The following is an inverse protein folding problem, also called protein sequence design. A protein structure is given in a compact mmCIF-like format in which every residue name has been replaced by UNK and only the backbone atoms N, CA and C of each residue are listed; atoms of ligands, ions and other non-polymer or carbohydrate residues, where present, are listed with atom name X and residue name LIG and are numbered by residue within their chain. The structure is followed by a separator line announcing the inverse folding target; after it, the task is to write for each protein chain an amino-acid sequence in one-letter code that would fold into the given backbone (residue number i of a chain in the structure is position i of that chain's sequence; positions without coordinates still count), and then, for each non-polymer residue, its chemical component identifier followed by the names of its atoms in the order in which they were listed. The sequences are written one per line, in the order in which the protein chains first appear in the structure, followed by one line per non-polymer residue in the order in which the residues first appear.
data_IF_030318211101
#
_entry.id   IF_030318211101
#
_cell.length_a   1.000
_cell.length_b   1.000
_cell.length_c   1.000
_cell.angle_alpha   90.00
_cell.angle_beta   90.00
_cell.angle_gamma   90.00
#
_symmetry.space_group_name_H-M   'P 1'
#
loop_
_entity.id
_entity.type
_entity.pdbx_description
1 polymer ?
#
# COMPACT_ATOMS: atom_id res chain seq x y z
N UNK A 1 36.87 15.57 -70.19
CA UNK A 1 36.00 15.72 -69.45
C UNK A 1 36.70 17.03 -69.15
N UNK A 2 36.04 18.22 -68.76
CA UNK A 2 36.86 19.27 -68.50
C UNK A 2 37.02 19.35 -67.15
N UNK A 3 37.62 19.56 -66.48
CA UNK A 3 38.21 19.39 -64.98
C UNK A 3 37.41 20.53 -63.98
N UNK A 4 36.71 21.71 -64.72
CA UNK A 4 35.69 22.69 -64.15
C UNK A 4 34.51 21.33 -63.92
N UNK A 5 34.19 20.49 -64.76
CA UNK A 5 32.66 19.99 -64.57
C UNK A 5 32.94 18.88 -63.51
N UNK A 6 34.03 18.23 -63.27
CA UNK A 6 33.85 17.27 -62.79
C UNK A 6 33.73 18.12 -60.94
N UNK A 7 34.73 18.79 -60.54
CA UNK A 7 34.69 19.56 -59.09
C UNK A 7 33.10 19.76 -59.48
N UNK A 8 32.34 20.54 -60.27
CA UNK A 8 31.09 21.18 -59.90
C UNK A 8 29.75 20.01 -59.38
N UNK A 9 30.16 18.80 -60.22
CA UNK A 9 29.08 17.63 -59.82
C UNK A 9 29.72 17.08 -58.64
N UNK A 10 30.78 17.14 -58.33
CA UNK A 10 31.51 16.46 -56.61
C UNK A 10 30.88 17.72 -55.79
N UNK A 11 30.91 19.01 -56.02
CA UNK A 11 30.39 19.92 -55.07
C UNK A 11 28.73 19.95 -54.73
N UNK A 12 27.86 19.70 -55.91
CA UNK A 12 27.08 19.10 -55.74
C UNK A 12 26.31 18.30 -54.83
N UNK A 13 27.03 17.15 -55.43
CA UNK A 13 26.85 15.95 -54.51
C UNK A 13 27.04 15.67 -53.36
N UNK A 14 28.27 16.59 -52.47
CA UNK A 14 28.79 17.06 -50.93
C UNK A 14 27.33 18.19 -50.76
N UNK A 15 26.86 19.10 -51.30
CA UNK A 15 26.11 19.76 -50.67
C UNK A 15 24.49 18.87 -50.70
N UNK A 16 24.30 18.10 -51.29
CA UNK A 16 23.46 17.15 -51.55
C UNK A 16 23.34 16.12 -50.32
N UNK A 17 24.16 15.47 -50.11
CA UNK A 17 24.59 14.50 -49.32
C UNK A 17 24.37 15.13 -47.84
N UNK A 18 25.22 16.38 -47.20
CA UNK A 18 25.42 17.53 -46.59
C UNK A 18 24.11 17.75 -46.16
N UNK A 19 23.49 18.22 -47.12
CA UNK A 19 22.10 18.88 -46.77
C UNK A 19 20.62 17.43 -46.42
N UNK A 20 20.65 16.40 -46.36
CA UNK A 20 20.28 15.06 -46.12
C UNK A 20 20.73 14.72 -44.75
N UNK A 21 22.09 14.45 -44.61
CA UNK A 21 22.44 14.26 -43.04
C UNK A 21 22.13 15.10 -42.30
N UNK A 22 22.20 16.92 -42.31
CA UNK A 22 22.15 17.64 -41.54
C UNK A 22 20.28 17.71 -41.45
N UNK A 23 19.05 17.25 -42.12
CA UNK A 23 17.79 17.14 -41.87
C UNK A 23 17.79 15.69 -40.87
N UNK A 24 18.09 14.87 -41.48
CA UNK A 24 18.23 14.16 -40.36
C UNK A 24 18.87 13.96 -38.99
N UNK A 25 20.08 14.65 -38.69
CA UNK A 25 20.21 15.22 -37.29
C UNK A 25 19.29 15.77 -36.77
N UNK A 26 18.94 17.14 -37.39
CA UNK A 26 18.11 18.20 -36.57
C UNK A 26 16.26 17.18 -36.57
N UNK A 27 15.89 16.39 -37.45
CA UNK A 27 14.86 15.52 -37.17
C UNK A 27 15.03 14.45 -36.17
N UNK A 28 16.99 13.99 -35.63
CA UNK A 28 17.09 13.25 -34.81
C UNK A 28 17.01 13.63 -33.33
N UNK A 29 17.62 15.41 -33.56
CA UNK A 29 17.04 15.91 -32.28
C UNK A 29 15.93 16.03 -31.83
N UNK A 30 15.04 16.63 -32.96
CA UNK A 30 13.31 16.88 -32.57
C UNK A 30 12.99 15.64 -31.65
N UNK A 31 13.26 14.73 -32.41
CA UNK A 31 12.72 13.40 -32.22
C UNK A 31 13.10 13.07 -30.51
N UNK A 32 14.11 13.01 -30.35
CA UNK A 32 15.07 12.93 -29.22
C UNK A 32 14.67 13.55 -27.95
N UNK A 33 14.13 14.76 -28.45
CA UNK A 33 13.75 15.86 -27.37
C UNK A 33 12.13 15.78 -26.82
N UNK A 34 11.91 15.19 -27.90
CA UNK A 34 9.95 14.95 -27.47
C UNK A 34 10.16 13.12 -27.01
N UNK A 35 10.94 12.45 -27.56
CA UNK A 35 10.62 11.36 -26.25
C UNK A 35 11.49 11.45 -24.98
N UNK A 36 12.17 12.23 -24.57
CA UNK A 36 12.67 12.41 -23.45
C UNK A 36 11.80 13.33 -22.20
N UNK A 37 10.90 14.25 -23.20
CA UNK A 37 9.83 14.86 -21.87
C UNK A 37 8.45 13.39 -22.37
N UNK A 38 8.06 12.74 -23.29
CA UNK A 38 7.40 11.75 -23.01
C UNK A 38 8.02 10.20 -21.95
N UNK A 39 9.32 10.09 -21.80
CA UNK A 39 9.93 9.46 -20.79
C UNK A 39 9.58 10.13 -19.46
N UNK A 40 9.64 11.15 -19.41
CA UNK A 40 9.94 11.77 -18.30
C UNK A 40 8.52 12.40 -17.42
N UNK A 41 7.33 12.13 -18.31
CA UNK A 41 6.18 11.87 -18.06
C UNK A 41 5.89 10.37 -17.89
N UNK A 42 6.27 9.46 -18.18
CA UNK A 42 5.68 8.30 -18.29
C UNK A 42 6.18 7.99 -16.49
N UNK A 43 7.54 8.26 -16.76
CA UNK A 43 8.34 7.99 -15.48
C UNK A 43 7.73 8.43 -14.10
N UNK A 44 7.74 9.55 -14.31
CA UNK A 44 6.59 10.25 -12.93
C UNK A 44 4.97 9.41 -12.61
N UNK A 45 4.56 9.25 -13.82
CA UNK A 45 3.29 8.15 -13.48
C UNK A 45 3.48 6.94 -12.53
N UNK A 46 4.90 6.40 -13.38
CA UNK A 46 5.00 4.88 -12.86
C UNK A 46 5.59 5.57 -11.72
N UNK A 47 6.30 6.81 -10.73
CA UNK A 47 6.74 6.32 -9.67
C UNK A 47 5.79 7.28 -8.82
N UNK A 48 4.48 7.47 -9.18
CA UNK A 48 3.40 8.18 -8.24
C UNK A 48 2.32 6.50 -8.17
N UNK A 49 2.55 5.64 -9.28
CA UNK A 49 1.19 4.57 -8.90
C UNK A 49 2.09 3.83 -7.72
N UNK A 50 3.45 3.51 -8.03
CA UNK A 50 4.26 2.73 -7.35
C UNK A 50 4.10 3.51 -5.85
N UNK A 51 4.11 4.64 -5.47
CA UNK A 51 4.57 4.84 -4.12
C UNK A 51 2.67 4.98 -3.55
N UNK A 52 1.69 5.31 -4.34
CA UNK A 52 0.22 5.07 -3.81
C UNK A 52 -0.04 3.42 -3.37
N UNK A 53 0.57 2.27 -4.55
CA UNK A 53 0.69 1.42 -4.50
C UNK A 53 1.23 0.23 -2.78
N UNK A 54 2.44 1.29 -2.59
CA UNK A 54 3.09 0.76 -1.19
C UNK A 54 2.36 1.50 0.05
N UNK A 55 2.39 2.54 -0.27
CA UNK A 55 1.16 2.97 0.96
C UNK A 55 0.27 2.15 1.02
N UNK A 56 -0.78 1.68 -0.05
CA UNK A 56 -1.78 1.04 0.17
C UNK A 56 -1.29 -0.27 0.70
N UNK A 57 -0.48 -1.00 0.13
CA UNK A 57 0.16 -2.74 0.97
C UNK A 57 1.00 -2.12 2.35
N UNK A 58 1.90 -1.20 2.94
CA UNK A 58 1.75 -0.51 4.20
C UNK A 58 0.98 -0.57 5.10
N UNK A 59 -0.25 0.12 4.87
CA UNK A 59 -1.45 0.50 5.52
C UNK A 59 -2.55 -1.04 5.70
N UNK A 60 -2.44 -1.97 4.50
CA UNK A 60 -3.13 -3.03 4.81
C UNK A 60 -2.23 -4.14 5.49
N UNK A 61 -0.84 -4.12 5.55
CA UNK A 61 -0.29 -4.81 6.17
C UNK A 61 -0.24 -4.24 7.34
N UNK A 62 -0.34 -3.00 8.31
CA UNK A 62 -0.23 -2.52 9.24
C UNK A 62 -2.22 -3.14 10.07
N UNK A 63 -3.12 -2.84 9.34
CA UNK A 63 -4.38 -3.85 9.71
C UNK A 63 -4.30 -4.96 10.14
N UNK A 64 -3.69 -5.82 9.17
CA UNK A 64 -3.83 -7.24 9.39
C UNK A 64 -2.92 -7.74 10.72
N UNK A 65 -1.59 -6.91 10.64
CA UNK A 65 -0.85 -6.68 11.95
C UNK A 65 -1.83 -6.47 13.16
N UNK A 66 -2.63 -5.53 13.16
CA UNK A 66 -3.48 -5.32 14.38
C UNK A 66 -4.39 -6.36 14.39
N UNK A 67 -5.06 -6.54 13.64
CA UNK A 67 -6.14 -8.39 13.78
C UNK A 67 -5.24 -9.21 14.09
N UNK A 68 -4.20 -9.57 13.92
CA UNK A 68 -3.45 -10.64 14.45
C UNK A 68 -2.93 -10.47 15.73
N UNK A 69 -2.53 -9.34 16.58
CA UNK A 69 -2.31 -8.94 17.54
C UNK A 69 -3.67 -9.68 18.41
N UNK A 70 -4.62 -8.96 18.06
CA UNK A 70 -5.85 -9.07 18.52
C UNK A 70 -6.86 -10.37 18.53
N UNK A 71 -6.34 -11.42 17.32
CA UNK A 71 -6.65 -12.79 17.18
C UNK A 71 -5.70 -13.49 18.48
N UNK A 72 -4.64 -13.31 18.78
CA UNK A 72 -3.20 -13.67 19.40
C UNK A 72 -3.84 -13.87 20.85
N UNK A 73 -4.19 -12.98 21.31
CA UNK A 73 -4.45 -12.48 22.84
C UNK A 73 -6.07 -13.32 22.67
N UNK A 74 -6.94 -13.04 22.21
CA UNK A 74 -8.42 -13.64 22.06
C UNK A 74 -8.30 -15.26 21.58
N UNK A 75 -7.52 -15.86 21.20
CA UNK A 75 -7.50 -17.34 20.83
C UNK A 75 -7.32 -18.19 22.04
N UNK A 76 -6.58 -17.58 23.20
CA UNK A 76 -6.65 -18.40 24.66
C UNK A 76 -8.06 -18.85 25.08
N UNK A 77 -8.89 -17.59 24.40
CA UNK A 77 -10.41 -17.94 25.61
C UNK A 77 -11.10 -19.14 24.40
N UNK A 78 -10.47 -19.35 23.23
CA UNK A 78 -11.51 -20.43 22.39
C UNK A 78 -10.95 -21.91 23.43
N UNK A 79 -10.24 -21.92 23.59
CA UNK A 79 -9.96 -23.33 24.18
C UNK A 79 -10.55 -23.80 25.11
N UNK A 80 -10.42 -25.21 25.92
CA UNK A 80 -10.73 -25.54 27.14
C UNK A 80 -10.72 -24.88 28.40
N UNK A 81 -8.89 -25.19 28.49
CA UNK A 81 -8.61 -24.60 29.66
C UNK A 81 -7.66 -23.11 29.58
N UNK A 82 -8.94 -22.18 29.77
CA UNK A 82 -8.41 -21.05 29.19
C UNK A 82 -7.19 -20.44 30.77
N UNK A 83 -5.66 -19.76 29.64
CA UNK A 83 -4.83 -19.58 30.66
C UNK A 83 -4.65 -18.20 30.10
N UNK A 84 -5.55 -17.33 29.94
CA UNK A 84 -5.55 -16.13 30.41
C UNK A 84 -4.78 -15.81 31.51
N UNK A 85 -3.74 -14.52 31.19
CA UNK A 85 -2.99 -13.33 32.49
C UNK A 85 -2.89 -12.01 32.32
N UNK A 86 -2.47 -11.43 33.35
CA UNK A 86 -2.42 -10.21 33.07
C UNK A 86 -1.36 -9.72 32.13
N UNK A 87 -0.03 -10.74 32.01
CA UNK A 87 0.77 -10.31 31.16
C UNK A 87 0.37 -10.67 29.34
N UNK A 88 -0.37 -10.84 29.40
CA UNK A 88 -0.95 -11.22 28.13
C UNK A 88 -1.47 -9.97 27.67
N UNK A 89 -2.51 -9.19 28.36
CA UNK A 89 -3.09 -7.82 27.83
C UNK A 89 -2.19 -6.88 28.06
N UNK A 90 -1.00 -6.97 28.66
CA UNK A 90 0.31 -6.00 28.67
C UNK A 90 1.03 -6.16 27.41
N UNK A 91 1.19 -6.92 27.16
CA UNK A 91 1.59 -7.34 25.81
C UNK A 91 1.07 -6.87 24.73
N UNK A 92 -0.28 -7.42 24.32
CA UNK A 92 -1.14 -6.76 23.43
C UNK A 92 -0.90 -5.25 23.16
N UNK A 93 -1.06 -4.47 24.37
CA UNK A 93 -1.72 -3.10 24.73
C UNK A 93 -0.12 -2.44 23.75
N UNK A 94 1.20 -3.19 24.33
CA UNK A 94 2.46 -2.85 24.18
C UNK A 94 2.34 -2.70 22.39
N UNK A 95 2.00 -3.83 22.29
CA UNK A 95 2.05 -4.17 20.58
C UNK A 95 1.21 -3.21 19.49
N UNK A 96 0.17 -3.06 20.05
CA UNK A 96 -1.40 -2.07 19.67
C UNK A 96 -1.34 -0.91 19.27
N UNK A 97 -0.33 -0.53 20.56
CA UNK A 97 0.20 1.09 20.85
C UNK A 97 1.10 1.65 19.40
N UNK A 98 1.65 0.51 19.20
CA UNK A 98 2.52 0.77 17.80
C UNK A 98 2.01 0.36 16.76
N UNK A 99 0.99 -0.50 16.47
CA UNK A 99 0.10 -0.51 15.40
C UNK A 99 -0.42 0.85 15.28
N UNK A 100 -1.48 1.24 15.91
CA UNK A 100 -2.84 2.46 15.87
C UNK A 100 -1.97 3.38 15.64
N UNK A 101 -0.64 3.94 16.28
CA UNK A 101 0.17 5.06 15.82
C UNK A 101 0.36 4.73 14.42
N UNK A 102 0.84 3.76 13.95
CA UNK A 102 1.61 3.71 12.43
C UNK A 102 0.37 3.99 11.49
N UNK A 103 -0.91 3.42 12.20
CA UNK A 103 -2.29 3.59 11.15
C UNK A 103 -2.59 4.85 10.88
N UNK A 104 -2.68 5.55 11.68
CA UNK A 104 -3.00 7.41 11.76
C UNK A 104 -1.81 7.49 10.69
N UNK A 105 -0.85 7.64 10.84
CA UNK A 105 -0.12 7.94 9.16
C UNK A 105 0.12 7.27 8.13
N UNK A 106 0.18 6.15 8.09
CA UNK A 106 -0.44 5.34 7.00
C UNK A 106 -1.81 5.80 6.23
N UNK A 107 -2.69 5.69 7.02
CA UNK A 107 -3.91 6.17 6.32
C UNK A 107 -3.84 8.01 6.23
N UNK A 108 -3.35 8.45 6.34
CA UNK A 108 -3.04 9.96 6.30
C UNK A 108 -2.16 9.99 4.36
N UNK A 109 -1.58 8.96 4.62
CA UNK A 109 -0.20 9.04 3.46
C UNK A 109 -1.13 7.98 1.96
N UNK A 110 -2.47 7.12 2.14
CA UNK A 110 -3.08 6.73 1.62
C UNK A 110 -3.87 7.47 0.97
N UNK A 111 -4.97 8.22 1.60
CA UNK A 111 -5.75 9.41 1.70
C UNK A 111 -5.06 10.61 0.76
N UNK A 112 -3.56 10.77 0.63
CA UNK A 112 -2.92 12.00 0.17
C UNK A 112 -2.95 11.71 -1.32
N UNK A 113 -2.57 10.38 -1.56
CA UNK A 113 -1.80 9.58 -2.89
C UNK A 113 -3.27 9.02 -3.65
N UNK A 114 -3.89 8.64 -3.22
CA UNK A 114 -5.45 7.29 -3.62
C UNK A 114 -6.56 7.88 -2.87
N UNK A 115 -7.41 8.90 -2.68
CA UNK A 115 -8.61 8.90 -1.72
C UNK A 115 -9.40 7.62 -1.83
N UNK A 116 -9.93 7.28 -3.21
CA UNK A 116 -10.49 6.42 -3.89
C UNK A 116 -10.22 4.98 -3.15
N UNK A 117 -9.01 4.51 -2.96
CA UNK A 117 -8.37 3.14 -2.06
C UNK A 117 -8.68 4.01 -0.86
N UNK A 118 -7.76 4.85 -0.15
CA UNK A 118 -8.36 4.84 1.09
C UNK A 118 -9.89 4.99 1.94
N UNK A 119 -10.84 5.58 1.01
CA UNK A 119 -12.62 4.78 1.29
C UNK A 119 -12.81 3.58 1.37
N UNK A 120 -11.45 2.49 0.65
CA UNK A 120 -11.85 1.09 0.49
C UNK A 120 -11.40 0.57 1.42
N UNK A 121 -10.59 0.99 1.88
CA UNK A 121 -9.63 0.72 3.49
C UNK A 121 -9.91 1.61 4.86
N UNK A 122 -10.45 2.63 4.65
CA UNK A 122 -11.03 2.94 6.11
C UNK A 122 -12.10 2.22 6.60
N UNK A 123 -12.48 2.21 6.34
CA UNK A 123 -13.79 1.20 7.30
C UNK A 123 -13.08 -0.23 7.71
N UNK A 124 -11.82 -0.79 7.23
CA UNK A 124 -11.36 -1.58 8.11
C UNK A 124 -10.31 -0.89 9.30
N UNK A 125 -10.06 0.27 9.23
CA UNK A 125 -9.12 1.02 10.53
C UNK A 125 -9.96 0.97 11.84
N UNK A 126 -11.29 1.90 11.08
CA UNK A 126 -12.46 1.64 12.11
C UNK A 126 -13.25 0.62 13.06
N UNK A 127 -13.21 -0.56 11.81
CA UNK A 127 -13.42 -1.57 12.80
C UNK A 127 -12.41 -2.93 13.59
N UNK A 128 -10.73 -1.95 13.49
CA UNK A 128 -9.78 -2.34 13.93
C UNK A 128 -9.81 -1.56 15.84
N UNK A 129 -10.43 -0.65 15.48
CA UNK A 129 -10.38 0.75 16.70
C UNK A 129 -11.36 -0.04 17.11
N UNK A 130 -12.54 -0.85 16.83
CA UNK A 130 -13.64 -1.37 17.61
C UNK A 130 -13.40 -2.16 18.11
N UNK A 131 -12.67 -3.31 17.76
CA UNK A 131 -12.27 -4.62 18.24
C UNK A 131 -11.20 -4.44 19.27
N UNK A 132 -10.01 -3.04 19.39
CA UNK A 132 -9.47 -2.79 20.18
C UNK A 132 -10.17 -2.05 21.57
N UNK A 133 -10.81 -1.85 21.24
CA UNK A 133 -11.89 -1.35 22.52
C UNK A 133 -12.90 -2.54 23.05
N UNK A 134 -13.29 -3.52 22.17
CA UNK A 134 -13.67 -4.60 22.99
C UNK A 134 -12.90 -5.38 23.61
N UNK A 135 -11.42 -5.84 23.13
CA UNK A 135 -10.56 -6.28 23.82
C UNK A 135 -10.28 -4.93 25.06
N UNK A 136 -10.26 -4.13 24.99
CA UNK A 136 -10.15 -3.02 26.79
C UNK A 136 -11.28 -3.37 27.77
N UNK A 137 -12.53 -3.51 26.89
CA UNK A 137 -13.43 -3.85 27.70
C UNK A 137 -13.43 -5.12 28.33
N UNK A 138 -13.01 -6.24 27.80
CA UNK A 138 -12.45 -7.15 28.29
C UNK A 138 -11.47 -7.66 29.25
N UNK A 139 -10.53 -6.82 29.21
CA UNK A 139 -9.04 -6.72 30.42
C UNK A 139 -9.90 -6.04 31.46
N UNK A 140 -10.58 -4.89 31.28
CA UNK A 140 -11.38 -4.41 32.42
C UNK A 140 -12.01 -5.43 33.25
N UNK A 141 -12.85 -5.89 32.54
CA UNK A 141 -13.48 -7.24 33.09
C UNK A 141 -12.73 -8.43 33.82
N UNK A 142 -11.75 -8.76 33.34
CA UNK A 142 -10.44 -9.50 34.08
C UNK A 142 -9.82 -9.35 34.97
N UNK A 143 -9.58 -7.79 35.36
CA UNK A 143 -8.95 -7.54 36.45
C UNK A 143 -9.92 -7.09 37.35
N UNK A 144 -11.08 -7.09 37.45
CA UNK A 144 -11.86 -7.29 38.45
C UNK A 144 -11.70 -8.19 39.85
N UNK A 145 -11.57 -9.43 39.01
CA UNK A 145 -11.05 -10.57 39.56
C UNK A 145 -12.14 -11.63 40.61
N UNK A 146 -13.71 -10.88 39.78
CA UNK A 146 -14.92 -11.38 39.90
C UNK A 146 -15.24 -12.84 38.90
N UNK A 147 -15.44 -13.56 39.60
CA UNK A 147 -15.43 -15.02 38.49
C UNK A 147 -16.47 -15.05 37.54
N UNK A 148 -17.92 -13.97 37.61
CA UNK A 148 -19.30 -13.52 36.81
C UNK A 148 -18.62 -13.01 35.59
N UNK A 149 -17.20 -11.49 36.45
CA UNK A 149 -17.03 -10.56 34.98
C UNK A 149 -15.82 -11.36 34.57
N UNK A 150 -15.04 -12.10 34.98
CA UNK A 150 -13.97 -13.35 34.39
C UNK A 150 -14.68 -14.12 33.25
N UNK A 151 -15.96 -14.63 33.55
CA UNK A 151 -16.35 -15.73 32.03
C UNK A 151 -17.02 -14.48 31.49
N UNK A 152 -17.52 -13.22 31.63
CA UNK A 152 -17.74 -12.32 30.64
C UNK A 152 -16.66 -11.67 29.57
N UNK A 153 -15.42 -11.61 30.48
CA UNK A 153 -14.31 -11.38 29.46
C UNK A 153 -13.90 -12.23 28.56
N UNK A 154 -13.81 -13.56 28.99
CA UNK A 154 -13.42 -15.20 28.22
C UNK A 154 -14.93 -14.67 26.77
N UNK A 155 -15.56 -15.13 27.36
CA UNK A 155 -16.83 -15.13 26.15
C UNK A 155 -16.98 -13.77 25.19
N UNK A 156 -16.80 -12.74 25.84
CA UNK A 156 -16.25 -11.46 25.16
C UNK A 156 -15.13 -11.72 23.72
N UNK A 157 -13.86 -12.12 24.66
CA UNK A 157 -12.63 -12.42 23.58
C UNK A 157 -12.90 -13.70 22.67
N UNK A 158 -13.77 -14.54 23.02
CA UNK A 158 -13.89 -15.82 21.99
C UNK A 158 -14.85 -15.46 21.00
N UNK A 159 -15.64 -13.80 21.59
CA UNK A 159 -16.46 -13.45 20.21
C UNK A 159 -15.28 -12.76 19.24
N UNK A 160 -14.96 -12.10 19.95
CA UNK A 160 -13.82 -11.44 19.41
C UNK A 160 -12.99 -11.64 18.18
N UNK A 161 -12.28 -12.83 18.53
CA UNK A 161 -11.73 -14.09 18.14
C UNK A 161 -12.38 -14.63 16.32
N UNK A 162 -13.45 -14.82 16.87
CA UNK A 162 -14.10 -15.09 15.16
C UNK A 162 -14.48 -13.99 14.93
N UNK A 163 -14.64 -12.81 15.31
CA UNK A 163 -14.66 -11.24 14.17
C UNK A 163 -13.03 -10.75 13.83
N UNK A 164 -12.35 -11.44 14.48
CA UNK A 164 -10.81 -11.12 14.05
C UNK A 164 -10.86 -11.62 12.30
N UNK A 165 -11.07 -13.08 12.63
CA UNK A 165 -11.21 -14.09 11.57
C UNK A 165 -12.24 -13.85 9.80
N UNK A 166 -12.91 -13.03 10.56
CA UNK A 166 -13.82 -12.82 9.59
C UNK A 166 -13.80 -11.13 9.13
N UNK A 167 -13.13 -10.21 9.77
CA UNK A 167 -12.20 -9.51 9.08
C UNK A 167 -11.35 -9.58 8.44
N UNK A 168 -9.83 -10.18 8.95
CA UNK A 168 -9.14 -11.08 8.01
C UNK A 168 -9.01 -11.24 6.46
N UNK A 169 -10.27 -12.43 6.56
CA UNK A 169 -11.26 -12.59 5.13
C UNK A 169 -11.78 -11.88 4.43
N UNK A 170 -12.29 -10.89 5.17
CA UNK A 170 -13.20 -9.44 4.09
C UNK A 170 -11.66 -8.76 3.60
N UNK A 171 -10.37 -8.29 4.83
CA UNK A 171 -9.35 -7.42 4.59
C UNK A 171 -8.81 -7.93 3.11
N UNK A 172 -8.70 -9.39 2.90
CA UNK A 172 -7.80 -10.41 2.09
C UNK A 172 -8.97 -9.81 0.45
N UNK A 173 -10.06 -10.04 0.60
CA UNK A 173 -10.94 -9.79 -0.07
C UNK A 173 -11.08 -8.56 -0.81
N UNK A 174 -10.76 -7.69 0.23
CA UNK A 174 -10.86 -5.97 -0.17
C UNK A 174 -9.46 -5.89 -1.36
N UNK A 175 -8.50 -6.23 -0.62
CA UNK A 175 -7.03 -5.98 -0.87
C UNK A 175 -6.78 -6.46 -2.60
N UNK A 176 -7.35 -7.55 -2.49
CA UNK A 176 -7.84 -8.63 -3.80
C UNK A 176 -8.43 -7.63 -5.29
N UNK A 177 -7.42 -6.93 -5.90
CA UNK A 177 -7.46 -5.51 -7.14
C UNK A 177 -7.71 -4.25 -6.60
N UNK A 178 -7.01 -3.90 -5.50
CA UNK A 178 -6.49 -2.77 -4.87
C UNK A 178 -5.21 -2.13 -5.59
N UNK A 179 -4.28 -2.96 -6.06
CA UNK A 179 -3.10 -2.39 -6.97
C UNK A 179 -3.54 -2.28 -8.36
N UNK A 180 -2.95 -1.23 -8.85
CA UNK A 180 -3.18 -0.98 -10.34
C UNK A 180 -1.84 -1.50 -10.62
N UNK A 181 -1.45 -2.20 -12.46
CA UNK A 181 -1.22 -2.49 -12.75
C UNK A 181 -0.27 -1.39 -13.17
N UNK A 182 1.42 -0.98 -13.81
CA UNK A 182 1.91 -0.08 -14.14
C UNK A 182 1.23 0.04 -15.30
N UNK A 183 1.48 1.83 -15.68
CA UNK A 183 0.79 1.44 -17.34
C UNK A 183 1.67 1.10 -18.54
N UNK A 184 0.76 -0.20 -18.80
CA UNK A 184 1.58 -0.98 -20.57
C UNK A 184 1.59 0.65 -21.21
N UNK A 185 3.06 1.04 -21.53
CA UNK A 185 3.04 1.74 -23.10
C UNK A 185 2.26 1.31 -24.07
N UNK A 186 1.35 2.36 -24.68
CA UNK A 186 0.73 2.38 -25.88
C UNK A 186 0.98 3.12 -26.23
#
# INVERSE_FOLDING_TARGET
MNQCEFWEKVWLTVIDKGLLALIVLVAGFYLNRVLEVFKGKLSREQEFVRTANAAVVDLTRKLATGSHLISWLSWSSTEPDVSLSESDFTDYDKGMIGVLSDLVGLQASVAALDPSRFADLSDFAEQLYARDVNVGKARDLYRTKDPEKMKQSIALLKSIYYESLEFDKALLAAVTGLLAPPPTGA
#
